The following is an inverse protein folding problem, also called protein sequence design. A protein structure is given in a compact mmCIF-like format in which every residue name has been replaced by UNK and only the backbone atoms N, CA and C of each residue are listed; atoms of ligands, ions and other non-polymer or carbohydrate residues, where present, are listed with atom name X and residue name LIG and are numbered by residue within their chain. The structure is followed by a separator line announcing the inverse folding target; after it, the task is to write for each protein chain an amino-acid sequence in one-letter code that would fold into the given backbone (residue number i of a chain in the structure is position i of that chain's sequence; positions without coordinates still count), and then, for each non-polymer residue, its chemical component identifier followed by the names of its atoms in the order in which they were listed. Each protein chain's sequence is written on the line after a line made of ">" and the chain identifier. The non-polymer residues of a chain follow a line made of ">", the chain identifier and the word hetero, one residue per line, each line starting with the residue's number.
data_IF_495398813536
#
_entry.id   IF_495398813536
#
_cell.length_a   1.000
_cell.length_b   1.000
_cell.length_c   1.000
_cell.angle_alpha   90.00
_cell.angle_beta   90.00
_cell.angle_gamma   90.00
#
_symmetry.space_group_name_H-M   'P 1'
#
loop_
_entity.id
_entity.type
_entity.pdbx_description
1 polymer ?
#
# COMPACT_ATOMS: atom_id res chain seq x y z
N UNK A 1 -10.78 34.33 -30.18
CA UNK A 1 -10.88 32.74 -29.61
C UNK A 1 -9.83 32.54 -28.74
N UNK A 2 -10.45 32.82 -27.06
CA UNK A 2 -9.21 31.65 -25.87
C UNK A 2 -9.58 30.19 -26.23
N UNK A 3 -8.05 29.82 -26.67
CA UNK A 3 -8.11 28.69 -25.96
C UNK A 3 -8.00 27.96 -24.79
N UNK A 4 -8.90 27.27 -24.50
CA UNK A 4 -8.87 27.01 -22.87
C UNK A 4 -7.35 25.45 -22.68
N UNK A 5 -6.85 25.95 -22.06
CA UNK A 5 -5.30 24.90 -22.12
C UNK A 5 -5.36 24.75 -20.27
N UNK A 6 -5.31 23.82 -20.23
CA UNK A 6 -5.44 23.10 -18.90
C UNK A 6 -3.59 22.42 -18.46
N UNK A 7 -2.99 23.02 -17.38
CA UNK A 7 -2.36 22.59 -17.26
C UNK A 7 -2.05 21.49 -15.92
N UNK A 8 -1.78 20.27 -16.09
CA UNK A 8 -1.60 19.19 -15.12
C UNK A 8 -0.16 18.57 -14.75
N UNK A 9 -0.09 18.88 -13.37
CA UNK A 9 1.12 18.30 -12.55
C UNK A 9 0.93 16.82 -12.35
N UNK A 10 1.37 15.82 -12.89
CA UNK A 10 0.86 14.20 -12.51
C UNK A 10 2.10 13.93 -11.74
N UNK A 11 2.02 13.30 -10.20
CA UNK A 11 2.43 12.93 -10.20
C UNK A 11 2.25 11.04 -9.90
N UNK A 12 3.38 10.60 -10.45
CA UNK A 12 3.51 8.52 -10.54
C UNK A 12 4.14 8.05 -9.43
N UNK A 13 5.65 8.67 -9.26
CA UNK A 13 5.78 8.43 -8.05
C UNK A 13 6.86 10.04 -7.27
N UNK A 14 7.20 9.10 -6.03
CA UNK A 14 8.13 10.64 -5.79
C UNK A 14 9.80 10.99 -6.60
N UNK A 15 9.92 10.69 -7.40
CA UNK A 15 10.57 10.26 -8.23
C UNK A 15 10.41 10.84 -9.72
N UNK A 16 9.04 10.22 -10.02
CA UNK A 16 8.33 10.90 -11.61
C UNK A 16 7.32 11.54 -11.44
N UNK A 17 7.69 12.78 -11.34
CA UNK A 17 6.25 13.89 -11.41
C UNK A 17 6.39 14.44 -12.87
N UNK A 18 5.56 14.32 -13.76
CA UNK A 18 5.09 14.84 -15.67
C UNK A 18 4.59 16.14 -14.90
N UNK A 19 4.54 17.18 -16.17
CA UNK A 19 3.91 17.84 -16.31
C UNK A 19 2.83 17.67 -17.62
N UNK A 20 1.77 17.91 -18.28
CA UNK A 20 0.46 17.31 -18.94
C UNK A 20 -0.02 18.51 -19.20
N UNK A 21 -0.20 18.99 -20.69
CA UNK A 21 -1.15 19.93 -20.99
C UNK A 21 -2.16 19.17 -21.59
N UNK A 22 -3.45 19.58 -20.98
CA UNK A 22 -4.59 19.57 -21.98
C UNK A 22 -5.56 20.88 -23.00
N UNK A 23 -5.61 20.53 -24.25
CA UNK A 23 -6.07 21.36 -24.80
C UNK A 23 -7.63 21.51 -24.61
N UNK A 24 -8.55 20.72 -23.76
CA UNK A 24 -9.65 20.53 -23.92
C UNK A 24 -10.01 19.76 -22.47
N UNK A 25 -10.62 20.16 -21.57
CA UNK A 25 -11.77 19.39 -20.28
C UNK A 25 -12.45 18.32 -20.51
N UNK A 26 -11.93 17.06 -20.38
CA UNK A 26 -12.98 15.62 -20.87
C UNK A 26 -13.81 16.08 -20.23
N UNK A 27 -15.07 15.30 -20.83
CA UNK A 27 -16.50 15.69 -20.39
C UNK A 27 -16.39 14.93 -19.02
N UNK A 28 -16.20 13.50 -18.91
CA UNK A 28 -16.30 13.05 -17.71
C UNK A 28 -14.85 12.21 -17.58
N UNK A 29 -15.01 11.63 -16.37
CA UNK A 29 -13.66 11.09 -15.58
C UNK A 29 -13.39 9.91 -16.53
N UNK A 30 -13.70 9.06 -17.37
CA UNK A 30 -13.44 8.27 -17.77
C UNK A 30 -12.46 8.05 -19.02
N UNK A 31 -13.41 9.18 -19.88
CA UNK A 31 -12.49 9.98 -20.90
C UNK A 31 -11.13 10.53 -20.33
N UNK A 32 -11.22 11.23 -19.26
CA UNK A 32 -9.64 11.47 -18.68
C UNK A 32 -9.29 10.75 -18.39
N UNK A 33 -9.13 9.44 -17.63
CA UNK A 33 -8.85 8.08 -17.31
C UNK A 33 -8.05 7.50 -19.12
N UNK A 34 -8.72 7.95 -19.51
CA UNK A 34 -8.38 7.32 -21.16
C UNK A 34 -7.20 7.98 -21.85
N UNK A 35 -7.24 9.49 -21.14
CA UNK A 35 -6.40 10.47 -22.35
C UNK A 35 -4.97 10.40 -21.30
N UNK A 36 -5.12 10.34 -19.69
CA UNK A 36 -3.88 9.60 -19.07
C UNK A 36 -3.64 8.77 -19.26
N UNK A 37 -3.89 7.60 -19.47
CA UNK A 37 -3.04 6.24 -19.60
C UNK A 37 -2.28 6.43 -20.79
N UNK A 38 -3.00 7.03 -22.05
CA UNK A 38 -1.89 7.12 -23.76
C UNK A 38 -1.01 8.21 -23.26
N UNK A 39 -0.98 9.29 -22.71
CA UNK A 39 -0.18 10.85 -22.32
C UNK A 39 0.67 9.89 -21.16
N UNK A 40 0.60 9.31 -20.41
CA UNK A 40 1.65 8.63 -19.52
C UNK A 40 2.15 7.08 -19.88
N UNK A 41 1.85 6.47 -20.92
CA UNK A 41 2.23 5.04 -21.30
C UNK A 41 1.73 4.18 -20.34
N UNK A 42 0.40 3.83 -19.48
CA UNK A 42 -0.09 3.23 -18.87
C UNK A 42 -0.65 2.23 -19.29
N UNK A 43 -0.86 1.09 -19.26
CA UNK A 43 -1.09 -0.19 -19.94
C UNK A 43 -2.29 -0.49 -18.27
N UNK A 44 -1.80 -0.27 -16.52
CA UNK A 44 -2.58 -0.75 -15.92
C UNK A 44 -3.76 0.40 -15.58
N UNK A 45 -4.77 -0.14 -14.81
CA UNK A 45 -5.90 0.68 -14.68
C UNK A 45 -5.10 1.11 -13.11
N UNK A 46 -5.80 2.73 -12.98
CA UNK A 46 -5.41 3.30 -11.95
C UNK A 46 -6.53 4.27 -11.15
N UNK A 47 -6.54 4.63 -9.93
CA UNK A 47 -6.72 5.84 -8.99
C UNK A 47 -6.21 7.16 -9.37
N UNK A 48 -7.33 8.47 -9.74
CA UNK A 48 -6.36 9.92 -10.29
C UNK A 48 -7.20 10.43 -8.68
N UNK A 49 -6.27 11.03 -8.28
CA UNK A 49 -6.41 11.83 -6.37
C UNK A 49 -6.01 13.02 -7.61
N UNK A 50 -6.99 14.54 -7.33
CA UNK A 50 -6.21 15.29 -6.83
C UNK A 50 -5.98 16.21 -5.78
N UNK A 51 -5.33 17.28 -6.07
CA UNK A 51 -5.26 18.24 -4.64
C UNK A 51 -6.13 18.93 -4.02
N UNK A 52 -7.52 19.02 -3.16
CA UNK A 52 -8.08 19.57 -2.98
C UNK A 52 -8.08 21.00 -2.13
N UNK A 53 -8.56 22.17 -3.05
CA UNK A 53 -8.35 23.48 -2.10
C UNK A 53 -8.97 23.56 -0.62
N UNK A 54 -10.00 23.07 -0.67
CA UNK A 54 -10.72 23.43 0.60
C UNK A 54 -10.51 22.52 1.93
N UNK A 55 -9.72 21.05 1.20
CA UNK A 55 -8.70 20.65 2.20
C UNK A 55 -7.26 20.35 2.41
N UNK A 56 -7.28 22.00 2.64
CA UNK A 56 -5.28 22.26 2.49
C UNK A 56 -4.65 21.71 1.68
N UNK A 57 -5.00 21.15 0.40
CA UNK A 57 -4.55 20.54 -0.81
C UNK A 57 -3.98 19.10 -0.60
N UNK A 58 -4.65 18.69 0.77
CA UNK A 58 -4.58 17.06 0.73
C UNK A 58 -5.24 16.10 -0.79
N UNK A 59 -4.63 15.26 -0.65
CA UNK A 59 -5.59 14.12 -1.78
C UNK A 59 -6.87 13.87 -1.99
N UNK A 60 -7.54 14.26 -2.64
CA UNK A 60 -8.70 13.01 -2.44
C UNK A 60 -8.98 12.69 -4.30
N UNK A 61 -9.53 11.24 -3.47
CA UNK A 61 -10.18 10.86 -5.28
C UNK A 61 -11.26 11.75 -6.48
N UNK A 62 -10.95 11.84 -7.64
CA UNK A 62 -11.53 12.31 -8.52
C UNK A 62 -12.99 11.68 -9.00
N UNK A 63 -13.79 12.01 -8.49
CA UNK A 63 -14.87 11.61 -8.58
C UNK A 63 -15.89 11.94 -10.03
N UNK A 64 -15.56 13.50 -9.60
CA UNK A 64 -16.19 14.81 -10.77
C UNK A 64 -15.15 15.37 -11.52
N UNK A 65 -15.59 15.63 -12.97
CA UNK A 65 -14.55 16.53 -13.62
C UNK A 65 -14.68 18.24 -12.88
N UNK A 66 -15.70 18.44 -12.24
CA UNK A 66 -15.75 19.96 -11.77
C UNK A 66 -15.37 20.04 -10.63
N UNK A 67 -14.67 19.22 -9.85
CA UNK A 67 -13.75 18.98 -8.54
C UNK A 67 -12.28 19.71 -8.71
N UNK A 68 -12.10 20.01 -10.23
CA UNK A 68 -10.67 20.26 -10.72
C UNK A 68 -10.85 22.14 -11.05
N UNK A 69 -10.11 22.31 -10.74
CA UNK A 69 -9.53 23.95 -10.64
C UNK A 69 -9.73 23.88 -12.41
N UNK A 70 -9.77 25.21 -12.86
CA UNK A 70 -10.15 25.53 -14.28
C UNK A 70 -8.74 25.81 -15.32
N UNK A 71 -7.75 26.15 -14.29
CA UNK A 71 -6.43 26.82 -15.46
C UNK A 71 -5.69 25.66 -14.74
N UNK A 72 -5.57 24.63 -13.86
CA UNK A 72 -4.24 23.93 -13.21
C UNK A 72 -4.36 22.90 -12.21
N UNK A 73 -4.32 22.03 -12.10
CA UNK A 73 -4.50 20.75 -10.96
C UNK A 73 -2.76 19.96 -10.71
N UNK A 74 -2.84 19.56 -9.77
CA UNK A 74 -2.07 18.59 -9.10
C UNK A 74 -2.71 17.66 -9.24
N UNK A 75 -2.45 16.39 -9.99
CA UNK A 75 -3.12 14.81 -9.78
C UNK A 75 -1.96 14.01 -9.51
N UNK A 76 -2.50 12.91 -8.94
CA UNK A 76 -1.64 11.83 -8.35
C UNK A 76 -2.40 10.69 -8.94
N UNK A 77 -1.18 9.57 -9.41
CA UNK A 77 -2.11 8.23 -10.33
C UNK A 77 -1.94 7.48 -9.46
N UNK A 78 -2.80 6.38 -8.90
CA UNK A 78 -2.59 5.18 -8.07
C UNK A 78 -2.85 3.72 -8.97
N UNK A 79 -1.42 3.14 -9.55
CA UNK A 79 -2.12 1.77 -10.46
C UNK A 79 -2.82 1.05 -9.29
N UNK A 80 -4.04 0.30 -9.83
CA UNK A 80 -4.59 -0.80 -9.37
C UNK A 80 -3.76 -1.85 -9.77
N UNK A 81 -3.13 -3.22 -8.57
CA UNK A 81 -3.17 -4.15 -9.13
C UNK A 81 -3.87 -4.53 -9.20
N UNK A 82 -4.19 -5.73 -10.16
CA UNK A 82 -5.43 -6.52 -10.56
C UNK A 82 -4.89 -7.71 -9.81
N UNK A 83 -5.50 -7.92 -8.86
CA UNK A 83 -5.06 -9.57 -8.35
C UNK A 83 -5.65 -10.78 -9.64
N UNK A 84 -5.03 -11.30 -10.45
CA UNK A 84 -5.46 -12.46 -10.90
C UNK A 84 -5.12 -13.67 -10.07
N UNK A 85 -6.76 -14.03 -9.73
CA UNK A 85 -6.95 -14.99 -9.33
C UNK A 85 -6.17 -16.42 -10.39
N UNK A 86 -5.12 -17.36 -9.88
CA UNK A 86 -4.79 -18.54 -10.11
C UNK A 86 -5.14 -18.97 -8.96
N UNK A 87 -5.79 -19.87 -9.04
CA UNK A 87 -6.85 -21.21 -8.42
C UNK A 87 -5.30 -22.09 -8.19
N UNK A 88 -5.51 -22.96 -7.21
CA UNK A 88 -5.13 -24.43 -7.14
C UNK A 88 -3.07 -24.99 -7.64
N UNK A 89 -2.90 -25.15 -6.35
CA UNK A 89 -2.90 -26.86 -5.78
C UNK A 89 -2.11 -27.04 -5.06
N UNK A 90 -2.33 -27.74 -3.66
CA UNK A 90 -2.10 -28.64 -2.96
C UNK A 90 -0.24 -29.24 -2.94
N UNK A 91 -0.45 -29.97 -1.73
CA UNK A 91 0.23 -30.77 -1.08
C UNK A 91 1.78 -31.15 -1.97
N UNK A 92 2.96 -31.05 -0.90
CA UNK A 92 3.72 -32.22 -0.65
C UNK A 92 5.06 -31.87 0.34
N UNK A 93 5.24 -31.78 1.45
CA UNK A 93 6.75 -32.41 1.87
C UNK A 93 7.84 -32.30 1.70
N UNK A 94 8.52 -31.76 2.11
CA UNK A 94 10.34 -32.30 2.74
C UNK A 94 11.21 -32.55 1.81
N UNK A 95 12.06 -31.48 1.37
CA UNK A 95 13.12 -31.82 1.71
C UNK A 95 14.53 -30.56 2.25
N UNK A 96 15.22 -30.75 3.11
CA UNK A 96 16.54 -29.98 3.37
C UNK A 96 17.55 -30.19 2.60
N UNK A 97 18.71 -29.55 2.12
CA UNK A 97 20.14 -29.41 2.33
C UNK A 97 20.43 -28.53 0.56
N UNK A 98 20.89 -27.64 0.88
CA UNK A 98 22.38 -26.89 1.40
C UNK A 98 23.40 -26.79 0.32
N UNK A 99 24.04 -25.15 -0.15
CA UNK A 99 24.54 -25.03 -0.87
C UNK A 99 25.25 -25.21 -1.74
N UNK A 100 25.41 -23.91 -2.41
CA UNK A 100 26.76 -24.14 -3.56
C UNK A 100 26.91 -22.57 -3.78
N UNK A 101 27.98 -21.49 -3.68
CA UNK A 101 27.98 -20.34 -3.49
C UNK A 101 28.57 -20.24 -5.57
N UNK A 102 27.98 -19.07 -5.73
CA UNK A 102 28.37 -19.07 -7.06
C UNK A 102 28.57 -17.18 -6.73
N UNK A 103 29.67 -16.38 -7.09
CA UNK A 103 29.37 -15.09 -7.34
C UNK A 103 29.45 -14.72 -8.71
N UNK A 104 28.81 -14.19 -9.15
CA UNK A 104 28.67 -12.86 -10.23
C UNK A 104 27.94 -11.47 -9.95
N UNK A 105 29.25 -10.59 -10.44
CA UNK A 105 28.49 -9.45 -9.66
C UNK A 105 28.11 -8.57 -11.22
N UNK A 106 26.79 -8.63 -10.61
CA UNK A 106 25.46 -7.55 -11.46
C UNK A 106 24.22 -8.06 -11.51
N UNK A 107 23.33 -6.98 -10.67
CA UNK A 107 21.90 -7.34 -10.88
C UNK A 107 21.28 -6.65 -9.49
N UNK A 108 20.78 -5.52 -9.42
CA UNK A 108 20.17 -4.92 -8.39
C UNK A 108 18.84 -6.48 -7.80
N UNK A 109 19.16 -7.12 -6.54
CA UNK A 109 18.61 -8.13 -5.55
C UNK A 109 17.88 -6.48 -5.19
N UNK A 110 16.22 -6.70 -5.43
CA UNK A 110 14.92 -6.49 -4.99
C UNK A 110 15.29 -7.02 -3.48
N UNK A 111 15.78 -6.08 -2.24
CA UNK A 111 15.28 -7.03 -1.31
C UNK A 111 13.69 -7.20 -1.23
N UNK A 112 12.90 -8.45 -1.53
CA UNK A 112 11.80 -8.74 -1.05
C UNK A 112 11.35 -9.37 0.18
N UNK A 113 10.42 -9.34 0.94
CA UNK A 113 10.80 -9.44 1.97
C UNK A 113 10.78 -11.00 1.99
N UNK A 114 11.30 -11.87 3.08
CA UNK A 114 10.84 -13.21 3.00
C UNK A 114 9.62 -13.47 3.17
N UNK A 115 9.12 -14.87 1.92
CA UNK A 115 8.23 -15.48 2.34
C UNK A 115 8.29 -16.98 2.81
N UNK A 116 7.36 -17.29 3.40
CA UNK A 116 6.62 -17.05 4.53
C UNK A 116 7.28 -15.26 5.29
N UNK A 117 6.74 -14.64 5.78
CA UNK A 117 7.45 -13.50 6.74
C UNK A 117 7.08 -13.96 7.99
N UNK A 118 8.25 -14.29 8.38
CA UNK A 118 7.89 -14.72 9.98
C UNK A 118 7.65 -13.52 10.87
N UNK A 119 6.64 -13.76 11.41
CA UNK A 119 6.24 -12.44 12.50
C UNK A 119 7.09 -12.60 13.89
N UNK A 120 7.72 -11.83 14.42
CA UNK A 120 8.54 -11.68 15.52
C UNK A 120 7.67 -11.70 17.03
N UNK A 121 8.01 -12.81 17.49
CA UNK A 121 7.45 -13.24 18.81
C UNK A 121 7.16 -11.71 19.56
N UNK A 122 5.33 -12.21 20.60
CA UNK A 122 5.48 -10.43 21.45
C UNK A 122 5.63 -11.54 22.35
N UNK A 123 5.31 -10.37 23.58
CA UNK A 123 4.94 -10.81 24.85
C UNK A 123 3.65 -11.91 25.01
N UNK A 124 4.35 -12.86 25.91
CA UNK A 124 3.53 -14.19 25.96
C UNK A 124 2.03 -13.85 26.14
N UNK A 125 1.56 -12.68 27.31
CA UNK A 125 0.12 -11.87 26.83
C UNK A 125 -0.40 -11.38 25.77
N UNK A 126 0.05 -11.05 25.11
CA UNK A 126 -0.06 -10.47 23.73
C UNK A 126 -0.19 -11.79 22.72
N UNK A 127 0.68 -12.86 22.67
CA UNK A 127 0.41 -13.49 21.94
C UNK A 127 -0.93 -14.57 22.62
N UNK A 128 -1.35 -14.72 23.44
CA UNK A 128 -2.26 -15.51 24.48
C UNK A 128 -3.82 -14.34 23.50
N UNK A 129 -3.62 -13.53 23.38
CA UNK A 129 -4.80 -12.56 22.95
C UNK A 129 -4.78 -12.23 21.71
N UNK A 130 -3.70 -12.81 20.95
CA UNK A 130 -3.90 -12.79 19.62
C UNK A 130 -4.31 -13.63 19.07
N UNK A 131 -4.06 -15.17 19.95
CA UNK A 131 -4.79 -16.43 19.67
C UNK A 131 -5.75 -16.42 19.67
N UNK A 132 -6.26 -16.10 20.88
CA UNK A 132 -7.59 -16.30 21.39
C UNK A 132 -8.67 -15.03 20.02
N UNK A 133 -8.12 -13.98 20.28
CA UNK A 133 -8.74 -13.49 18.81
C UNK A 133 -8.63 -13.47 17.18
N UNK A 134 -7.91 -14.56 17.07
CA UNK A 134 -7.70 -15.16 15.84
C UNK A 134 -8.65 -16.05 15.73
N UNK A 135 -8.74 -16.84 17.24
CA UNK A 135 -10.03 -18.56 17.62
C UNK A 135 -10.87 -17.79 16.75
N UNK A 136 -11.41 -16.56 17.88
CA UNK A 136 -12.74 -15.65 17.93
C UNK A 136 -13.20 -15.53 16.59
N UNK A 137 -12.19 -14.34 15.94
CA UNK A 137 -12.63 -14.27 14.61
C UNK A 137 -12.76 -15.28 13.59
N UNK A 138 -11.99 -16.14 13.56
CA UNK A 138 -12.61 -17.41 12.59
C UNK A 138 -13.84 -18.28 13.01
N UNK A 139 -14.05 -18.35 14.38
CA UNK A 139 -15.62 -18.77 14.93
C UNK A 139 -16.39 -18.10 14.25
N UNK A 140 -16.75 -16.61 14.89
CA UNK A 140 -17.71 -15.97 14.44
C UNK A 140 -17.77 -14.60 13.80
N UNK A 141 -15.97 -14.06 13.34
CA UNK A 141 -15.53 -12.76 12.65
C UNK A 141 -15.64 -11.65 14.21
N UNK A 142 -15.98 -12.09 15.37
CA UNK A 142 -15.52 -11.48 16.41
C UNK A 142 -13.80 -10.69 16.30
N UNK A 143 -14.13 -9.17 16.59
CA UNK A 143 -12.76 -8.42 16.39
C UNK A 143 -11.95 -8.47 17.69
N UNK A 144 -11.25 -8.25 17.56
CA UNK A 144 -9.92 -8.08 19.06
C UNK A 144 -10.01 -6.37 19.51
N UNK A 145 -10.81 -6.25 20.52
CA UNK A 145 -10.68 -5.09 20.67
C UNK A 145 -9.05 -4.88 21.40
N UNK A 146 -8.23 -3.50 20.98
CA UNK A 146 -7.35 -3.96 21.33
C UNK A 146 -6.62 -2.21 22.01
N UNK A 147 -5.98 -2.47 23.58
CA UNK A 147 -5.66 -1.03 23.65
C UNK A 147 -5.20 -0.20 22.98
N UNK A 148 -5.00 1.26 22.89
CA UNK A 148 -4.04 2.07 22.21
C UNK A 148 -2.16 1.99 22.49
N UNK A 149 -1.96 1.58 23.71
CA UNK A 149 -0.56 1.26 23.87
C UNK A 149 0.08 -0.67 23.17
N UNK A 150 -1.58 -1.37 23.29
CA UNK A 150 -1.02 -2.52 22.54
C UNK A 150 -0.46 -2.69 21.29
N UNK A 151 -1.87 -1.85 20.52
CA UNK A 151 -1.81 -1.70 19.74
C UNK A 151 -0.11 -1.01 18.88
N UNK A 152 0.31 0.18 19.45
CA UNK A 152 1.58 0.60 19.39
C UNK A 152 2.75 -0.19 19.89
N UNK A 153 2.73 -0.94 20.67
CA UNK A 153 3.95 -2.40 21.01
C UNK A 153 3.81 -3.36 19.84
N UNK A 154 2.76 -3.52 19.63
CA UNK A 154 2.87 -4.37 18.27
C UNK A 154 3.43 -3.98 17.03
N UNK A 155 3.00 -2.89 16.62
CA UNK A 155 3.15 -1.83 15.47
C UNK A 155 4.53 -1.35 15.26
N UNK A 156 5.76 -1.53 16.43
CA UNK A 156 7.41 -0.89 16.71
C UNK A 156 7.34 -2.38 16.52
N UNK A 157 7.35 -3.52 16.99
CA UNK A 157 8.23 -5.02 16.64
C UNK A 157 7.71 -5.35 15.65
N UNK A 158 6.67 -4.84 15.00
CA UNK A 158 6.26 -5.41 13.50
C UNK A 158 7.49 -4.84 12.49
N UNK A 159 7.52 -3.03 12.73
CA UNK A 159 8.24 -2.20 12.23
C UNK A 159 10.03 -2.53 12.01
N UNK A 160 10.52 -2.96 13.63
CA UNK A 160 12.03 -3.67 13.87
C UNK A 160 11.93 -4.73 12.82
N UNK A 161 10.93 -5.79 13.00
CA UNK A 161 10.92 -7.05 12.03
C UNK A 161 11.43 -6.79 10.62
N UNK A 162 10.26 -6.00 10.48
CA UNK A 162 10.52 -5.31 8.73
C UNK A 162 11.32 -4.78 8.31
N UNK A 163 12.13 -4.00 8.87
CA UNK A 163 13.19 -2.95 8.98
C UNK A 163 14.39 -4.46 9.00
N UNK A 164 14.46 -5.22 9.97
CA UNK A 164 15.74 -6.05 9.80
C UNK A 164 15.59 -6.94 8.46
N UNK A 165 14.51 -6.89 7.75
CA UNK A 165 14.30 -8.13 6.31
C UNK A 165 14.28 -7.14 5.35
N UNK A 166 14.20 -6.22 5.65
CA UNK A 166 13.83 -5.01 3.94
C UNK A 166 13.76 -4.09 4.91
N UNK A 167 15.10 -2.75 5.19
CA UNK A 167 14.42 -1.61 5.37
C UNK A 167 14.17 -0.41 4.61
N UNK A 168 13.90 -0.80 3.51
CA UNK A 168 13.10 -0.08 2.38
C UNK A 168 12.19 -0.50 1.76
N UNK A 169 11.00 -1.34 2.79
CA UNK A 169 9.42 -2.03 2.72
C UNK A 169 8.93 -1.34 1.58
N UNK A 170 8.35 -2.25 0.08
CA UNK A 170 7.37 -1.45 -0.48
C UNK A 170 6.32 -1.78 0.15
N UNK A 171 5.40 -1.12 -0.95
CA UNK A 171 3.57 -1.28 -0.29
C UNK A 171 2.97 -2.58 -0.16
N UNK A 172 3.60 -3.34 -0.86
CA UNK A 172 3.31 -5.08 -0.71
C UNK A 172 3.56 -5.72 0.18
N UNK A 173 4.99 -5.29 0.92
CA UNK A 173 5.12 -5.89 2.53
C UNK A 173 4.36 -5.61 3.56
N UNK A 174 4.10 -4.52 3.76
CA UNK A 174 3.36 -3.89 4.48
C UNK A 174 1.45 -4.80 4.23
N UNK A 175 1.12 -5.07 3.02
CA UNK A 175 0.27 -5.73 2.88
C UNK A 175 0.45 -7.33 3.46
N UNK A 176 1.54 -8.10 3.26
CA UNK A 176 1.64 -9.19 4.00
C UNK A 176 2.03 -9.51 5.52
N UNK A 177 2.25 -8.17 5.93
CA UNK A 177 2.44 -7.87 6.83
C UNK A 177 1.09 -7.73 7.99
N UNK A 178 0.43 -7.03 7.22
CA UNK A 178 -1.06 -6.44 8.04
C UNK A 178 -2.15 -7.17 8.11
N UNK A 179 -1.95 -8.48 6.70
CA UNK A 179 -2.75 -9.63 6.92
C UNK A 179 -2.45 -10.52 8.04
N UNK A 180 -1.41 -11.05 8.15
CA UNK A 180 -0.92 -11.81 9.23
C UNK A 180 -1.87 -11.90 10.32
N UNK A 181 -2.83 -10.72 10.84
CA UNK A 181 -3.39 -11.28 12.09
C UNK A 181 -4.99 -10.60 11.61
N UNK A 182 -5.96 -11.47 10.92
CA UNK A 182 -7.08 -11.18 10.68
C UNK A 182 -8.25 -10.37 11.86
N UNK A 183 -7.91 -11.20 12.85
CA UNK A 183 -8.22 -10.57 14.28
C UNK A 183 -8.16 -8.68 14.67
N UNK A 184 -7.05 -8.10 14.32
CA UNK A 184 -6.51 -6.89 14.50
C UNK A 184 -7.04 -6.19 12.88
N UNK A 185 -8.22 -6.17 12.26
CA UNK A 185 -8.88 -6.04 11.76
C UNK A 185 -9.66 -4.96 12.05
N UNK A 186 -10.07 -3.31 11.46
CA UNK A 186 -10.90 -2.41 12.11
C UNK A 186 -12.56 -2.57 11.71
N UNK A 187 -13.28 -2.60 12.48
CA UNK A 187 -14.84 -2.63 11.99
C UNK A 187 -14.96 -1.43 10.94
N UNK A 188 -15.94 -1.83 10.01
CA UNK A 188 -16.45 -1.08 9.13
C UNK A 188 -15.60 -0.80 8.00
N UNK A 189 -13.93 -1.19 7.50
CA UNK A 189 -12.80 -0.96 6.61
C UNK A 189 -13.47 -2.54 5.83
N UNK A 190 -13.58 -2.43 4.17
CA UNK A 190 -13.75 -2.80 3.28
C UNK A 190 -12.60 -4.50 3.54
N UNK A 191 -11.43 -4.22 3.53
CA UNK A 191 -9.90 -4.96 3.91
C UNK A 191 -10.05 -5.41 5.74
N UNK A 192 -10.35 -4.45 6.53
CA UNK A 192 -10.07 -4.39 7.65
C UNK A 192 -8.47 -4.08 8.03
N UNK A 193 -7.64 -4.12 7.21
CA UNK A 193 -6.31 -3.98 7.09
C UNK A 193 -5.60 -3.26 6.83
N UNK A 194 -6.30 -1.97 6.10
CA UNK A 194 -6.02 -0.95 5.44
C UNK A 194 -5.24 0.09 6.79
N UNK A 195 -6.03 0.27 7.56
CA UNK A 195 -5.14 1.35 8.87
C UNK A 195 -4.40 0.85 9.26
N UNK A 196 -4.61 -0.41 9.24
CA UNK A 196 -3.00 -1.24 10.17
C UNK A 196 -1.46 -0.97 8.92
N UNK A 197 -1.85 -1.40 7.77
CA UNK A 197 -0.66 -1.01 7.24
C UNK A 197 -0.39 0.67 7.23
N UNK A 198 -1.15 1.75 7.15
CA UNK A 198 -0.89 3.11 7.21
C UNK A 198 0.21 2.84 8.86
N UNK A 199 -0.30 2.97 9.86
CA UNK A 199 0.41 2.73 10.92
C UNK A 199 1.61 1.97 11.20
N UNK A 200 1.91 0.79 10.40
CA UNK A 200 3.39 0.17 10.10
C UNK A 200 4.30 1.17 9.47
N UNK A 201 3.43 1.65 7.93
CA UNK A 201 4.43 2.69 7.29
C UNK A 201 4.88 3.85 8.04
N UNK A 202 4.40 4.67 9.30
CA UNK A 202 5.00 5.57 9.96
C UNK A 202 5.37 5.22 10.86
N UNK A 203 5.16 4.24 11.87
CA UNK A 203 5.73 3.50 12.36
C UNK A 203 7.42 2.94 11.75
N UNK A 204 7.36 3.13 10.39
CA UNK A 204 8.64 2.74 9.48
C UNK A 204 9.74 3.87 9.73
N UNK A 205 8.84 5.02 9.48
CA UNK A 205 9.57 6.49 8.97
C UNK A 205 10.69 7.04 10.34
N UNK A 206 9.56 6.13 11.70
CA UNK A 206 10.32 6.65 12.95
C UNK A 206 11.46 5.84 13.27
N UNK A 207 11.52 4.73 13.05
CA UNK A 207 12.55 4.07 12.81
C UNK A 207 13.51 4.03 12.24
N UNK A 208 13.48 5.16 11.38
CA UNK A 208 14.74 5.27 9.64
C UNK A 208 15.12 6.05 10.50
N UNK A 209 14.48 6.98 11.11
CA UNK A 209 15.07 8.73 11.88
C UNK A 209 15.83 7.99 12.77
N UNK A 210 15.45 6.72 13.78
CA UNK A 210 16.13 6.30 15.66
C UNK A 210 17.58 5.65 14.82
N UNK A 211 17.96 5.09 14.01
CA UNK A 211 19.00 4.17 13.32
C UNK A 211 19.52 4.95 12.83
#
# INVERSE_FOLDING_TARGET
>A
MFFFIMLLRIILSEDDIRRITLDSLPEDVQNFHSILKAKLGLDLDFVIQYQDPDFDKDLCNLTCMSDLPKDKATLKVCIKKNESYHTDSTLDTASLSSSSLDEGPSGTKTRQLPQPFIIPLFSFDVELQLKKGNEAFHHDGTLLDISKNMKSDLLDKLAEAIYFHNPYPTWEDYDLVAQQHPCLKEPGSVHGWYCWKFSLKFKMGNFHQKM
#
